data_IF_199884747527
#
_entry.id   IF_199884747527
#
_cell.length_a   1.000
_cell.length_b   1.000
_cell.length_c   1.000
_cell.angle_alpha   90.00
_cell.angle_beta   90.00
_cell.angle_gamma   90.00
#
_symmetry.space_group_name_H-M   'P 1'
#
loop_
_entity.id
_entity.type
_entity.pdbx_description
1 polymer ?
#
# COMPACT_ATOMS: atom_id res chain seq x y z
N UNK A 1 -0.42 -17.28 -12.56
CA UNK A 1 0.59 -17.24 -11.25
C UNK A 1 0.22 -17.02 -10.57
N UNK A 2 0.22 -17.99 -9.07
CA UNK A 2 -0.37 -18.08 -7.94
C UNK A 2 -0.59 -16.78 -7.26
N UNK A 3 -1.74 -16.05 -6.98
CA UNK A 3 -1.97 -15.56 -5.69
C UNK A 3 -1.64 -16.18 -4.73
N UNK A 4 -0.62 -16.00 -3.66
CA UNK A 4 -0.53 -17.07 -2.58
C UNK A 4 -1.71 -16.52 -1.90
N UNK A 5 -1.58 -17.40 -0.45
CA UNK A 5 -3.06 -17.71 0.43
C UNK A 5 -3.04 -16.32 0.83
N UNK A 6 -4.37 -15.61 0.82
CA UNK A 6 -4.07 -13.89 1.83
C UNK A 6 -4.32 -13.83 2.70
N UNK A 7 -1.95 -13.46 3.50
CA UNK A 7 -2.17 -13.61 4.32
C UNK A 7 -2.47 -12.54 5.06
N UNK A 8 -2.76 -12.77 6.28
CA UNK A 8 -3.41 -11.16 7.29
C UNK A 8 -2.72 -9.85 7.23
N UNK A 9 -2.99 -9.16 6.44
CA UNK A 9 -2.36 -7.67 5.88
C UNK A 9 -2.16 -6.98 7.16
N UNK A 10 -1.56 -7.48 8.33
CA UNK A 10 -0.84 -6.77 9.67
C UNK A 10 0.50 -6.82 9.24
N UNK A 11 1.23 -5.98 8.46
CA UNK A 11 3.04 -5.52 8.64
C UNK A 11 2.98 -5.28 9.90
N UNK A 12 4.22 -5.47 10.47
CA UNK A 12 5.12 -5.62 11.77
C UNK A 12 6.08 -4.79 11.17
N UNK A 13 6.54 -3.35 12.12
CA UNK A 13 7.67 -2.65 11.48
C UNK A 13 8.03 -2.06 12.46
N UNK A 14 9.86 -2.78 12.55
CA UNK A 14 10.63 -2.46 13.93
C UNK A 14 11.36 -0.78 13.67
N UNK A 15 11.02 -0.29 14.83
CA UNK A 15 11.95 1.08 14.83
C UNK A 15 13.27 1.38 15.98
N UNK A 16 14.33 1.33 15.55
CA UNK A 16 15.13 1.68 17.01
C UNK A 16 15.56 2.79 17.01
N UNK A 17 15.31 3.68 18.07
CA UNK A 17 15.92 5.01 18.44
C UNK A 17 17.52 5.32 18.63
N UNK A 18 17.67 5.74 18.43
CA UNK A 18 19.30 6.52 18.82
C UNK A 18 18.98 6.42 20.54
N UNK A 19 20.30 6.48 21.49
CA UNK A 19 20.70 6.73 22.45
C UNK A 19 20.41 8.56 22.48
N UNK A 20 19.80 8.23 24.16
CA UNK A 20 19.36 9.70 24.48
C UNK A 20 21.03 10.32 24.74
N UNK A 21 21.10 11.13 25.22
CA UNK A 21 22.43 12.36 25.87
C UNK A 21 21.98 11.85 27.32
N UNK A 22 21.14 11.40 28.00
CA UNK A 22 21.28 10.43 29.33
C UNK A 22 21.65 9.39 29.48
N UNK A 23 21.39 8.31 28.65
CA UNK A 23 22.05 7.45 28.61
C UNK A 23 23.16 7.17 27.94
N UNK A 24 23.80 7.65 27.15
CA UNK A 24 25.34 8.23 26.48
C UNK A 24 26.39 8.33 27.57
N UNK A 25 25.35 9.70 28.46
CA UNK A 25 26.35 10.18 29.95
C UNK A 25 26.63 9.14 30.77
N UNK A 26 25.29 7.82 31.00
CA UNK A 26 25.57 7.03 31.75
C UNK A 26 26.37 5.87 31.71
N UNK A 27 26.91 6.00 30.26
CA UNK A 27 27.65 4.60 29.32
C UNK A 27 26.58 3.68 29.13
N UNK A 28 25.53 3.91 28.52
CA UNK A 28 24.71 2.58 28.25
C UNK A 28 25.20 2.38 26.39
N UNK A 29 25.71 0.95 26.26
CA UNK A 29 25.95 0.64 25.05
C UNK A 29 24.48 0.23 24.31
N UNK A 30 25.21 0.78 22.89
CA UNK A 30 24.38 0.47 22.04
C UNK A 30 24.19 -1.19 21.58
N UNK A 31 23.23 -2.11 21.76
CA UNK A 31 23.35 -3.50 21.95
C UNK A 31 22.87 -3.84 20.04
N UNK A 32 21.70 -3.33 19.75
CA UNK A 32 20.55 -3.62 18.63
C UNK A 32 22.07 -4.06 17.38
N UNK A 33 22.05 -5.43 16.12
CA UNK A 33 22.66 -5.17 15.19
C UNK A 33 21.74 -5.53 14.28
N UNK A 34 22.16 -4.84 12.79
CA UNK A 34 21.68 -4.76 11.79
C UNK A 34 21.67 -5.86 10.89
N UNK A 35 21.79 -7.14 10.61
CA UNK A 35 22.30 -8.24 9.33
C UNK A 35 21.70 -8.21 8.68
N UNK A 36 20.06 -7.61 8.38
CA UNK A 36 19.81 -7.20 6.76
C UNK A 36 19.01 -6.01 7.13
N UNK A 37 17.99 -5.87 6.26
CA UNK A 37 16.74 -4.74 6.67
C UNK A 37 15.41 -5.56 7.48
N UNK A 38 15.41 -6.59 7.63
CA UNK A 38 14.18 -7.37 7.78
C UNK A 38 14.39 -7.75 9.18
N UNK A 39 15.75 -7.36 9.71
CA UNK A 39 16.59 -8.56 10.75
C UNK A 39 17.12 -7.51 11.95
N UNK A 40 16.64 -8.25 13.11
CA UNK A 40 17.52 -7.26 14.44
C UNK A 40 18.26 -8.48 15.20
N UNK A 41 19.24 -8.11 15.29
CA UNK A 41 19.96 -9.44 16.44
C UNK A 41 20.54 -8.38 17.91
N UNK A 42 19.59 -8.74 19.04
CA UNK A 42 19.88 -8.52 20.04
C UNK A 42 20.26 -9.42 21.01
N UNK A 43 21.34 -8.79 21.93
CA UNK A 43 21.95 -10.35 23.12
C UNK A 43 21.67 -11.63 22.36
N UNK A 44 22.14 -11.70 21.14
CA UNK A 44 22.61 -13.49 20.40
C UNK A 44 21.48 -14.08 20.02
N UNK A 45 20.06 -13.22 20.35
CA UNK A 45 18.80 -13.48 19.82
C UNK A 45 18.48 -12.59 18.44
N UNK A 46 17.67 -13.10 17.42
CA UNK A 46 17.65 -13.00 16.32
C UNK A 46 16.23 -12.94 15.73
N UNK A 47 15.68 -11.68 15.56
CA UNK A 47 14.23 -10.98 15.47
C UNK A 47 13.80 -10.82 13.86
N UNK A 48 13.14 -11.13 13.09
CA UNK A 48 12.51 -10.85 12.11
C UNK A 48 11.15 -10.07 12.11
N UNK A 49 11.12 -9.55 11.11
CA UNK A 49 10.39 -8.08 10.98
C UNK A 49 9.59 -7.99 9.30
N UNK A 50 8.93 -7.73 8.96
CA UNK A 50 8.47 -7.21 7.58
C UNK A 50 9.72 -5.69 7.17
N UNK A 51 10.61 -4.74 8.57
CA UNK A 51 11.50 -4.22 8.05
C UNK A 51 12.02 -3.74 9.75
N UNK A 52 12.77 -3.61 8.89
CA UNK A 52 13.59 -2.53 10.63
C UNK A 52 14.13 -1.20 10.36
N UNK A 53 13.96 -0.34 10.87
CA UNK A 53 14.26 1.00 10.93
C UNK A 53 15.55 1.42 11.83
N UNK A 54 16.35 1.54 11.48
CA UNK A 54 17.69 1.80 12.16
C UNK A 54 17.79 3.31 12.43
N UNK A 55 18.92 3.60 13.74
CA UNK A 55 18.53 4.95 14.47
C UNK A 55 18.88 6.07 13.26
N UNK A 56 19.55 5.56 12.10
CA UNK A 56 19.81 6.84 11.36
C UNK A 56 18.09 7.39 10.17
N UNK A 57 17.63 6.58 10.33
CA UNK A 57 15.79 6.48 9.87
C UNK A 57 15.56 7.65 9.92
N UNK A 58 14.97 8.54 9.07
CA UNK A 58 14.16 10.04 9.27
C UNK A 58 12.81 9.42 9.69
N UNK A 59 12.14 10.43 10.20
CA UNK A 59 10.28 10.32 10.76
C UNK A 59 10.13 10.30 9.27
N UNK A 60 10.27 10.90 7.52
CA UNK A 60 9.76 10.76 6.80
C UNK A 60 9.84 9.19 6.22
N UNK A 61 10.80 9.09 5.76
CA UNK A 61 11.59 7.03 5.39
C UNK A 61 10.27 6.43 6.27
N UNK A 62 10.13 6.38 7.69
CA UNK A 62 8.94 6.02 8.32
C UNK A 62 7.69 6.12 7.92
N UNK A 63 7.26 7.25 8.07
CA UNK A 63 5.87 7.52 7.32
C UNK A 63 5.85 6.97 5.75
N UNK A 64 7.01 7.36 4.98
CA UNK A 64 6.82 6.49 3.76
C UNK A 64 6.57 5.06 3.23
N UNK A 65 7.86 4.51 4.12
CA UNK A 65 7.38 2.85 4.49
C UNK A 65 6.19 2.32 5.14
N UNK A 66 5.77 2.84 6.15
CA UNK A 66 4.92 1.80 7.15
C UNK A 66 3.30 2.22 6.91
N UNK A 67 3.08 3.83 6.65
CA UNK A 67 1.74 4.38 6.64
C UNK A 67 1.57 4.92 5.48
N UNK A 68 2.61 5.60 4.36
CA UNK A 68 1.79 6.02 3.11
C UNK A 68 1.22 5.24 2.22
N UNK A 69 1.47 4.43 1.77
CA UNK A 69 0.02 3.28 1.49
C UNK A 69 -1.06 2.83 1.99
N UNK A 70 -1.01 2.88 3.41
CA UNK A 70 -2.86 2.82 4.11
C UNK A 70 -3.15 4.56 3.50
N UNK A 71 -2.40 5.38 3.95
CA UNK A 71 -3.29 6.73 3.74
C UNK A 71 -3.26 6.93 2.64
N UNK A 72 -2.67 6.44 1.56
CA UNK A 72 -2.85 6.63 -0.18
C UNK A 72 -3.96 5.46 -0.24
N UNK A 73 -4.48 4.70 0.04
CA UNK A 73 -5.67 3.43 -0.09
C UNK A 73 -6.70 4.27 0.35
N UNK A 74 -6.80 4.39 1.93
CA UNK A 74 -7.69 4.87 2.66
C UNK A 74 -8.31 6.23 2.11
N UNK A 75 -8.02 7.15 1.14
CA UNK A 75 -8.57 8.11 0.46
C UNK A 75 -9.50 7.94 -0.27
N UNK A 76 -10.05 6.66 -0.66
CA UNK A 76 -11.91 6.43 -1.59
C UNK A 76 -10.72 6.50 -3.21
N UNK A 77 -9.84 6.34 -3.12
CA UNK A 77 -9.87 6.88 -4.70
C UNK A 77 -9.62 5.69 -5.75
N UNK A 78 -9.83 4.11 -5.21
CA UNK A 78 -10.61 3.34 -5.52
C UNK A 78 -12.25 2.90 -6.12
N UNK A 79 -12.29 3.48 -4.68
CA UNK A 79 -14.35 3.72 -4.61
C UNK A 79 -14.62 4.68 -5.51
N UNK A 80 -13.86 5.64 -5.94
CA UNK A 80 -13.90 6.94 -6.91
C UNK A 80 -14.13 6.48 -8.55
N UNK A 81 -12.53 5.82 -8.43
CA UNK A 81 -12.41 5.26 -9.91
C UNK A 81 -13.43 4.26 -10.07
N UNK A 82 -13.34 3.14 -9.08
CA UNK A 82 -14.30 1.79 -10.05
C UNK A 82 -15.45 1.78 -9.24
N UNK A 83 -15.57 1.83 -8.26
CA UNK A 83 -16.50 2.17 -7.06
C UNK A 83 -17.15 0.67 -7.11
N UNK A 84 -18.35 0.36 -6.82
CA UNK A 84 -18.67 -1.41 -6.65
C UNK A 84 -19.20 -1.45 -7.65
N UNK A 85 -18.24 -2.69 -8.41
CA UNK A 85 -18.52 -3.61 -9.92
C UNK A 85 -20.01 -4.19 -9.13
N UNK A 86 -21.06 -3.57 -10.35
CA UNK A 86 -22.13 -4.45 -10.81
C UNK A 86 -23.38 -3.66 -10.25
N UNK A 87 -23.38 -2.53 -9.44
CA UNK A 87 -24.39 -1.57 -8.54
C UNK A 87 -23.96 -0.48 -9.88
N UNK A 88 -25.34 -0.45 -10.22
CA UNK A 88 -25.76 0.81 -11.35
C UNK A 88 -25.32 1.90 -10.53
N UNK A 89 -25.91 2.31 -9.25
CA UNK A 89 -25.92 3.54 -8.36
C UNK A 89 -24.20 3.97 -8.05
N UNK A 90 -23.54 2.58 -7.42
CA UNK A 90 -22.20 2.75 -6.90
C UNK A 90 -20.92 2.57 -7.73
N UNK A 91 -21.22 2.12 -8.42
CA UNK A 91 -20.32 2.00 -9.98
C UNK A 91 -19.36 3.57 -9.96
N UNK A 92 -18.30 3.44 -10.38
CA UNK A 92 -16.90 4.26 -10.04
C UNK A 92 -17.13 4.81 -11.73
N UNK A 93 -15.78 5.91 -11.54
CA UNK A 93 -15.61 6.69 -13.16
C UNK A 93 -15.49 5.35 -14.36
N UNK A 94 -14.73 4.07 -13.98
CA UNK A 94 -14.28 3.58 -15.06
C UNK A 94 -15.37 2.94 -15.46
N UNK A 95 -16.20 2.02 -14.74
CA UNK A 95 -17.60 1.22 -15.59
C UNK A 95 -18.19 2.11 -16.16
N UNK A 96 -18.47 3.12 -15.93
CA UNK A 96 -19.44 4.19 -16.07
C UNK A 96 -19.00 4.81 -17.59
N UNK A 97 -17.52 5.27 -18.13
CA UNK A 97 -17.23 5.52 -19.15
C UNK A 97 -16.72 4.12 -20.19
N UNK A 98 -16.62 3.35 -19.70
CA UNK A 98 -16.95 1.47 -20.33
C UNK A 98 -18.36 1.76 -20.86
N UNK A 99 -19.37 1.91 -20.00
CA UNK A 99 -20.96 1.63 -20.52
C UNK A 99 -21.33 2.92 -21.69
N UNK A 100 -20.40 3.88 -21.42
CA UNK A 100 -21.11 5.16 -22.39
C UNK A 100 -20.45 5.11 -23.71
N UNK A 101 -18.79 4.35 -23.58
CA UNK A 101 -18.63 4.04 -25.00
C UNK A 101 -19.41 2.85 -25.78
N UNK A 102 -20.12 1.70 -25.02
CA UNK A 102 -20.45 0.55 -25.47
C UNK A 102 -21.77 1.07 -26.11
N UNK A 103 -22.49 1.79 -25.20
CA UNK A 103 -23.30 2.15 -25.84
C UNK A 103 -23.69 3.23 -26.42
N UNK A 104 -22.87 3.99 -26.60
CA UNK A 104 -22.55 5.08 -28.27
C UNK A 104 -22.10 4.16 -29.34
N UNK A 105 -21.14 3.18 -29.06
CA UNK A 105 -21.03 2.12 -30.02
C UNK A 105 -22.20 1.80 -31.14
N UNK A 106 -23.37 0.96 -29.81
CA UNK A 106 -24.22 0.09 -30.11
C UNK A 106 -25.31 1.23 -30.81
N UNK A 107 -25.64 2.28 -30.04
CA UNK A 107 -26.50 3.09 -30.82
C UNK A 107 -26.07 3.74 -32.05
N UNK A 108 -24.61 4.13 -32.68
CA UNK A 108 -24.23 4.35 -33.80
C UNK A 108 -24.68 3.15 -34.51
N UNK A 109 -24.49 1.88 -34.96
CA UNK A 109 -25.04 1.07 -35.70
C UNK A 109 -26.32 1.39 -35.70
N UNK A 110 -26.86 1.11 -35.20
CA UNK A 110 -28.76 1.53 -35.46
C UNK A 110 -28.97 2.47 -36.88
N UNK A 111 -28.30 3.83 -36.76
CA UNK A 111 -27.77 4.82 -37.86
C UNK A 111 -27.75 4.14 -38.91
N UNK A 112 -26.43 3.56 -39.15
CA UNK A 112 -25.95 2.70 -40.28
C UNK A 112 -26.85 1.75 -41.43
N UNK A 113 -27.93 1.26 -40.89
CA UNK A 113 -28.77 0.49 -41.64
C UNK A 113 -30.16 0.93 -41.72
N UNK A 114 -30.26 1.79 -43.03
CA UNK A 114 -31.43 1.84 -43.84
C UNK A 114 -30.80 2.19 -45.20
N UNK A 115 -30.42 2.07 -45.80
CA UNK A 115 -29.73 2.00 -47.20
C UNK A 115 -29.59 0.89 -48.55
N UNK A 116 -30.18 -0.66 -47.74
CA UNK A 116 -29.90 -1.28 -48.90
C UNK A 116 -32.33 -1.66 -49.61
N UNK A 117 -31.70 -1.25 -50.16
CA UNK A 117 -33.19 -0.94 -50.91
C UNK A 117 -32.32 -0.51 -52.61
#
# INVERSE_FOLDING_TARGET
MAEGPAECGVQVFCRIRPLNKTEEKNGDRFLPKFPSEDTISIGGKVFVYDKVFTPNTTQEQVYMGAAYHIVKTSSGKTHTMEGVIGDQTMQGIIPRIVQDIFNHIYTMDTELEPLYF
#
